data_IF_661514954794
#
_entry.id   IF_661514954794
#
_cell.length_a   1.000
_cell.length_b   1.000
_cell.length_c   1.000
_cell.angle_alpha   90.00
_cell.angle_beta   90.00
_cell.angle_gamma   90.00
#
_symmetry.space_group_name_H-M   'P 1'
#
loop_
_entity.id
_entity.type
_entity.pdbx_description
1 polymer ?
#
# COMPACT_ATOMS: atom_id res chain seq x y z
N UNK A 1 -16.31 14.82 -0.40
CA UNK A 1 -15.33 15.61 0.12
C UNK A 1 -14.60 15.13 1.45
N UNK A 2 -13.42 14.57 1.45
CA UNK A 2 -12.78 14.34 2.97
C UNK A 2 -12.24 15.45 3.41
N UNK A 3 -12.79 15.88 4.70
CA UNK A 3 -12.32 17.26 5.27
C UNK A 3 -10.89 16.18 5.92
N UNK A 4 -9.54 17.02 5.33
CA UNK A 4 -8.85 16.66 5.69
C UNK A 4 -8.34 17.75 7.09
N UNK A 5 -8.76 17.72 7.40
CA UNK A 5 -8.97 18.49 9.09
C UNK A 5 -7.19 18.24 9.78
N UNK A 6 -6.33 19.20 9.68
CA UNK A 6 -5.77 19.21 10.43
C UNK A 6 -3.96 18.13 9.87
N UNK A 7 -4.26 17.54 8.83
CA UNK A 7 -3.39 16.70 8.32
C UNK A 7 -2.54 17.53 7.23
N UNK A 8 -1.25 17.81 7.20
CA UNK A 8 -0.27 18.16 6.18
C UNK A 8 -0.70 17.05 5.08
N UNK A 9 -1.01 16.72 5.06
CA UNK A 9 -1.29 15.39 3.86
C UNK A 9 -1.17 16.09 2.48
N UNK A 10 -0.73 15.95 1.29
CA UNK A 10 -0.43 15.91 -0.18
C UNK A 10 -2.23 15.51 -0.59
N UNK A 11 -2.49 16.30 -1.48
CA UNK A 11 -3.71 15.70 -1.88
C UNK A 11 -3.43 15.72 -3.57
N UNK A 12 -3.61 14.19 -3.86
CA UNK A 12 -3.83 13.62 -4.95
C UNK A 12 -4.51 14.26 -6.03
N UNK A 13 -4.30 14.08 -7.56
CA UNK A 13 -5.34 14.51 -8.02
C UNK A 13 -5.76 13.15 -8.69
N UNK A 14 -6.43 13.44 -9.53
CA UNK A 14 -7.20 12.28 -10.12
C UNK A 14 -6.31 11.16 -11.02
N UNK A 15 -5.32 11.74 -11.46
CA UNK A 15 -4.31 11.30 -12.62
C UNK A 15 -3.17 10.87 -11.39
N UNK A 16 -3.09 10.76 -10.41
CA UNK A 16 -2.38 10.52 -9.48
C UNK A 16 -3.04 9.17 -8.75
N UNK A 17 -4.24 9.13 -9.05
CA UNK A 17 -4.52 7.79 -8.18
C UNK A 17 -4.51 6.26 -8.51
N UNK A 18 -3.47 6.22 -10.06
CA UNK A 18 -3.29 5.16 -10.35
C UNK A 18 -1.38 4.73 -9.65
N UNK A 19 -0.97 5.94 -9.17
CA UNK A 19 0.00 5.57 -8.48
C UNK A 19 0.35 4.58 -7.23
N UNK A 20 -1.14 4.81 -6.56
CA UNK A 20 -1.60 3.86 -5.60
C UNK A 20 -1.37 2.00 -5.98
N UNK A 21 -1.40 1.31 -5.00
CA UNK A 21 -1.17 0.30 -4.52
C UNK A 21 -1.58 -0.12 -3.31
N UNK A 22 -2.11 -1.45 -3.36
CA UNK A 22 -3.39 -2.42 -2.22
C UNK A 22 -2.28 -3.39 -1.73
N UNK A 23 -1.79 -3.26 -0.71
CA UNK A 23 -0.40 -3.78 -0.12
C UNK A 23 -1.07 -4.71 1.35
N UNK A 24 -1.32 -6.02 1.21
CA UNK A 24 -1.33 -7.16 2.26
C UNK A 24 -0.09 -7.42 2.84
N UNK A 25 0.01 -6.95 4.36
CA UNK A 25 0.58 -7.53 5.44
C UNK A 25 0.36 -8.71 6.18
N UNK A 26 1.24 -9.49 6.15
CA UNK A 26 0.69 -10.61 7.42
C UNK A 26 1.77 -11.09 7.68
N UNK A 27 2.09 -11.06 9.11
CA UNK A 27 3.10 -11.61 9.78
C UNK A 27 4.17 -10.27 9.46
N UNK A 28 5.50 -11.10 8.84
CA UNK A 28 6.16 -10.50 8.11
C UNK A 28 6.75 -10.59 6.54
N UNK A 29 5.77 -10.92 6.15
CA UNK A 29 5.33 -11.03 4.41
C UNK A 29 4.37 -9.86 4.36
N UNK A 30 5.24 -8.81 3.10
CA UNK A 30 4.36 -8.13 2.51
C UNK A 30 3.93 -8.05 0.67
N UNK A 31 2.64 -8.43 0.52
CA UNK A 31 2.50 -8.86 -1.09
C UNK A 31 1.65 -7.33 -1.61
N UNK A 32 2.05 -7.13 -2.81
CA UNK A 32 1.05 -6.06 -3.66
C UNK A 32 -0.31 -6.82 -4.17
N UNK A 33 -1.29 -6.27 -3.89
CA UNK A 33 -2.56 -6.89 -4.64
C UNK A 33 -2.80 -5.78 -5.87
N UNK A 34 -3.50 -6.78 -6.87
CA UNK A 34 -3.34 -6.23 -8.24
C UNK A 34 -4.93 -4.99 -7.87
N UNK A 35 -5.05 -4.29 -8.76
CA UNK A 35 -6.39 -3.19 -8.59
C UNK A 35 -7.55 -4.08 -8.94
N UNK A 36 -7.70 -4.97 -9.80
CA UNK A 36 -8.73 -5.58 -9.72
C UNK A 36 -9.33 -6.76 -8.59
N UNK A 37 -7.83 -6.03 -7.41
CA UNK A 37 -8.34 -7.87 -6.25
C UNK A 37 -9.59 -6.69 -5.55
N UNK A 38 -10.62 -8.07 -5.28
CA UNK A 38 -11.54 -7.58 -4.42
C UNK A 38 -11.35 -7.88 -3.18
N UNK A 39 -11.06 -6.72 -2.42
CA UNK A 39 -10.58 -6.88 -0.62
C UNK A 39 -11.48 -7.85 0.14
N UNK A 40 -12.99 -7.66 -0.15
CA UNK A 40 -13.65 -8.25 0.38
C UNK A 40 -13.92 -9.90 -0.21
N UNK A 41 -12.97 -10.67 -1.08
CA UNK A 41 -12.60 -12.00 -1.32
C UNK A 41 -11.76 -12.43 -0.71
N UNK A 42 -10.74 -11.77 -0.06
CA UNK A 42 -9.78 -12.42 1.69
C UNK A 42 -10.75 -13.29 2.36
N UNK A 43 -10.36 -14.23 2.05
CA UNK A 43 -10.77 -15.48 3.28
C UNK A 43 -9.84 -15.49 4.27
N UNK A 44 -11.04 -15.16 5.13
CA UNK A 44 -11.09 -15.27 6.76
C UNK A 44 -11.27 -13.42 7.11
N UNK A 45 -11.97 -13.14 7.84
CA UNK A 45 -11.85 -11.49 7.88
C UNK A 45 -10.69 -10.90 8.43
N UNK A 46 -9.78 -10.29 7.31
CA UNK A 46 -8.76 -9.83 8.19
C UNK A 46 -8.04 -9.85 9.36
N UNK A 47 -7.63 -11.07 10.26
CA UNK A 47 -7.68 -11.66 11.77
C UNK A 47 -6.41 -11.73 11.85
N UNK A 48 -5.08 -11.73 10.82
CA UNK A 48 -4.05 -11.71 10.88
C UNK A 48 -3.32 -11.09 10.26
N UNK A 49 -3.78 -10.46 9.30
CA UNK A 49 -2.99 -9.07 8.56
C UNK A 49 -3.53 -7.94 8.41
N UNK A 50 -2.76 -6.86 7.76
CA UNK A 50 -3.24 -5.68 7.70
C UNK A 50 -3.21 -5.08 6.23
N UNK A 51 -4.66 -4.35 5.60
CA UNK A 51 -3.74 -3.90 4.32
C UNK A 51 -3.48 -2.73 4.21
N UNK A 52 -2.48 -1.82 3.72
CA UNK A 52 -2.18 -0.31 3.21
C UNK A 52 -2.40 -0.09 2.09
N UNK A 53 -2.17 1.06 1.97
CA UNK A 53 -2.11 2.08 0.57
C UNK A 53 -1.07 2.65 0.41
N UNK A 54 -0.21 2.19 -0.41
CA UNK A 54 0.89 2.74 -0.44
C UNK A 54 0.93 3.51 -2.33
N UNK A 55 1.92 4.17 -2.12
CA UNK A 55 3.12 4.91 -3.78
C UNK A 55 3.36 4.06 -3.98
N UNK A 56 3.21 3.35 -5.74
CA UNK A 56 4.48 2.62 -6.03
C UNK A 56 5.68 2.43 -5.94
N UNK A 57 5.67 4.16 -6.19
CA UNK A 57 7.41 4.57 -6.06
C UNK A 57 8.38 4.13 -4.75
N UNK A 58 7.24 4.21 -3.75
CA UNK A 58 7.96 3.83 -2.33
C UNK A 58 7.99 2.36 -2.04
N UNK A 59 7.21 1.51 -2.82
CA UNK A 59 7.15 0.18 -3.20
C UNK A 59 8.44 -0.16 -3.69
N UNK A 60 8.81 0.93 -4.93
CA UNK A 60 10.03 0.70 -5.58
C UNK A 60 11.33 0.31 -5.06
N UNK A 61 11.26 1.63 -4.02
CA UNK A 61 12.13 2.41 -3.09
C UNK A 61 12.69 1.28 -2.15
N UNK A 62 11.75 0.79 -1.30
CA UNK A 62 11.79 -0.63 -0.29
C UNK A 62 12.10 -2.00 -0.85
N UNK A 63 12.29 -2.36 -2.14
CA UNK A 63 12.53 -3.33 -3.28
C UNK A 63 14.05 -2.95 -3.33
N UNK A 64 14.40 -1.81 -3.76
CA UNK A 64 16.10 -1.61 -3.97
C UNK A 64 16.36 -1.78 -2.67
N UNK A 65 16.12 -0.60 -1.26
CA UNK A 65 16.28 -0.67 -0.13
C UNK A 65 16.95 -2.08 0.55
N UNK A 66 15.91 -3.10 0.46
CA UNK A 66 15.92 -4.01 0.92
C UNK A 66 17.30 -5.09 0.76
N UNK A 67 17.53 -4.79 -0.54
CA UNK A 67 19.17 -5.45 -0.91
C UNK A 67 20.33 -4.61 -0.83
N UNK A 68 20.31 -3.41 -0.36
CA UNK A 68 21.90 -2.85 0.36
C UNK A 68 21.96 -3.08 1.72
N UNK A 69 22.05 -4.06 2.02
CA UNK A 69 23.33 -4.83 3.34
C UNK A 69 24.38 -5.26 2.49
N UNK A 70 24.79 -3.85 2.27
CA UNK A 70 26.67 -4.14 2.00
C UNK A 70 27.45 -4.45 2.91
N UNK A 71 27.76 -5.89 3.10
CA UNK A 71 28.65 -6.65 4.01
C UNK A 71 30.00 -5.64 3.85
#
# INVERSE_FOLDING_TARGET
>A
AVLCRGLQAPVYGVDELRDFCLVAVIGARERVLRDEYQPLQLQNPWTKGRLYVRLQADLLTAIEHGHVTTV
#
